data_IF_650630627002
#
_entry.id   IF_650630627002
#
_cell.length_a   1.000
_cell.length_b   1.000
_cell.length_c   1.000
_cell.angle_alpha   90.00
_cell.angle_beta   90.00
_cell.angle_gamma   90.00
#
_symmetry.space_group_name_H-M   'P 1'
#
loop_
_entity.id
_entity.type
_entity.pdbx_description
1 polymer ?
#
# COMPACT_ATOMS: atom_id res chain seq x y z
N UNK A 1 -6.10 16.58 -5.33
CA UNK A 1 -7.18 15.86 -3.93
C UNK A 1 -6.38 16.18 -2.79
N UNK A 2 -7.37 16.58 -1.86
CA UNK A 2 -6.77 16.93 -0.32
C UNK A 2 -6.73 15.37 0.12
N UNK A 3 -5.99 15.25 1.47
CA UNK A 3 -6.21 14.74 2.39
C UNK A 3 -7.43 13.62 2.95
N UNK A 4 -8.74 14.21 2.58
CA UNK A 4 -10.01 13.77 2.87
C UNK A 4 -10.47 13.15 1.83
N UNK A 5 -10.20 13.76 0.57
CA UNK A 5 -10.75 12.88 -0.65
C UNK A 5 -9.94 11.96 -0.89
N UNK A 6 -8.61 11.70 -0.37
CA UNK A 6 -7.82 10.54 -0.63
C UNK A 6 -8.06 9.47 -0.01
N UNK A 7 -8.41 9.93 1.73
CA UNK A 7 -8.85 8.62 2.15
C UNK A 7 -10.06 7.99 2.38
N UNK A 8 -11.20 9.25 1.42
CA UNK A 8 -12.60 8.32 1.32
C UNK A 8 -11.82 7.14 -0.72
N UNK A 9 -11.39 7.43 -1.16
CA UNK A 9 -10.51 6.67 -2.21
C UNK A 9 -10.67 5.68 -2.07
N UNK A 10 -9.35 5.65 -0.68
CA UNK A 10 -8.62 4.53 -0.72
C UNK A 10 -9.79 3.45 0.29
N UNK A 11 -10.47 3.84 1.08
CA UNK A 11 -11.62 3.13 1.65
C UNK A 11 -12.71 2.46 0.75
N UNK A 12 -12.84 3.24 -0.36
CA UNK A 12 -13.73 3.00 -1.42
C UNK A 12 -13.39 1.58 -2.18
N UNK A 13 -11.66 1.59 -2.38
CA UNK A 13 -11.17 0.96 -2.89
C UNK A 13 -10.85 -0.52 -2.58
N UNK A 14 -10.31 -0.43 -1.45
CA UNK A 14 -10.69 -1.52 -0.09
C UNK A 14 -11.65 -1.67 -0.25
N UNK A 15 -12.71 -1.40 -0.10
CA UNK A 15 -13.93 -2.17 -0.18
C UNK A 15 -14.20 -2.90 -0.78
N UNK A 16 -14.27 -2.58 -2.16
CA UNK A 16 -14.30 -3.17 -3.24
C UNK A 16 -12.98 -4.55 -3.32
N UNK A 17 -12.24 -4.47 -2.96
CA UNK A 17 -11.17 -5.49 -3.29
C UNK A 17 -10.37 -5.00 -4.28
N UNK A 18 -10.11 -3.44 -4.40
CA UNK A 18 -9.27 -3.28 -5.46
C UNK A 18 -8.11 -2.80 -4.64
N UNK A 19 -7.29 -3.37 -3.99
CA UNK A 19 -6.21 -2.83 -3.71
C UNK A 19 -4.48 -2.67 -4.20
N UNK A 20 -4.57 -2.98 -5.61
CA UNK A 20 -3.93 -2.53 -6.76
C UNK A 20 -3.92 -1.39 -7.45
N UNK A 21 -5.54 -1.59 -6.91
CA UNK A 21 -5.57 0.18 -8.42
C UNK A 21 -5.35 1.08 -6.79
N UNK A 22 -5.54 1.05 -5.70
CA UNK A 22 -5.24 1.80 -4.65
C UNK A 22 -4.08 2.25 -4.76
N UNK A 23 -2.55 1.23 -4.52
CA UNK A 23 -1.44 1.32 -4.60
C UNK A 23 -1.20 2.12 -6.19
N UNK A 24 -1.57 1.24 -7.35
CA UNK A 24 -0.79 2.41 -8.49
C UNK A 24 -1.35 4.01 -8.72
N UNK A 25 -2.91 4.47 -7.98
CA UNK A 25 -3.44 5.57 -8.04
C UNK A 25 -3.15 6.56 -7.04
N UNK A 26 -3.17 5.89 -5.98
CA UNK A 26 -2.99 6.82 -4.43
C UNK A 26 -1.37 7.44 -3.54
N UNK A 27 -0.61 5.88 -4.25
CA UNK A 27 0.73 5.94 -3.71
C UNK A 27 1.68 6.61 -4.20
N UNK A 28 2.80 7.31 -3.64
CA UNK A 28 4.33 7.79 -3.80
C UNK A 28 4.84 6.56 -4.56
N UNK A 29 5.90 6.86 -5.20
CA UNK A 29 6.62 6.06 -5.41
C UNK A 29 8.09 5.55 -4.62
N UNK A 30 7.86 6.41 -3.97
CA UNK A 30 8.68 6.54 -2.32
C UNK A 30 8.38 6.14 -1.27
N UNK A 31 6.70 5.56 -1.22
CA UNK A 31 6.22 4.75 -0.30
C UNK A 31 6.69 4.02 1.07
N UNK A 32 6.25 4.16 1.90
CA UNK A 32 7.27 3.31 2.80
C UNK A 32 5.76 2.29 3.71
N UNK A 33 5.81 0.82 3.42
CA UNK A 33 4.64 0.34 4.54
C UNK A 33 5.98 -0.17 5.82
N UNK A 34 4.92 -0.07 6.92
CA UNK A 34 5.99 -0.52 8.45
C UNK A 34 4.98 -1.17 8.84
N UNK A 35 5.15 -2.78 8.95
CA UNK A 35 4.19 -3.43 10.23
C UNK A 35 4.89 -3.76 11.45
N UNK A 36 4.15 -3.96 12.45
CA UNK A 36 4.83 -4.11 13.94
C UNK A 36 5.59 -5.22 14.40
N UNK A 37 6.13 -5.97 13.32
CA UNK A 37 6.73 -6.62 13.04
C UNK A 37 7.39 -7.42 12.09
N UNK A 38 8.43 -7.81 12.01
CA UNK A 38 8.61 -8.34 10.65
C UNK A 38 9.66 -9.93 10.82
N UNK A 39 10.13 -10.35 9.85
CA UNK A 39 11.04 -11.25 10.03
C UNK A 39 12.29 -11.33 8.97
N UNK A 40 13.24 -12.71 8.99
CA UNK A 40 14.15 -12.63 8.02
C UNK A 40 14.02 -12.56 6.16
N UNK A 41 12.68 -13.17 6.29
CA UNK A 41 11.96 -13.49 4.63
C UNK A 41 11.09 -11.75 4.60
N UNK A 42 10.37 -11.15 5.59
CA UNK A 42 9.55 -10.01 5.46
C UNK A 42 9.82 -8.99 6.28
N UNK A 43 11.19 -8.37 6.13
CA UNK A 43 11.28 -7.24 7.50
C UNK A 43 10.22 -6.13 7.54
N UNK A 44 10.29 -5.82 8.51
CA UNK A 44 9.10 -4.85 8.99
C UNK A 44 9.01 -3.42 8.61
N UNK A 45 10.05 -3.06 7.82
CA UNK A 45 9.59 -1.57 6.97
C UNK A 45 10.50 -2.29 5.15
N UNK A 46 9.21 -1.84 4.76
CA UNK A 46 9.32 -1.86 2.67
C UNK A 46 9.41 -0.70 2.35
N UNK A 47 9.88 -0.55 1.72
CA UNK A 47 10.30 0.96 0.58
C UNK A 47 10.13 0.74 -0.51
N UNK A 48 9.62 1.61 -1.31
CA UNK A 48 9.12 1.68 -2.92
C UNK A 48 8.10 0.98 -3.06
N UNK A 49 7.61 1.91 -4.54
CA UNK A 49 6.05 1.00 -5.49
C UNK A 49 6.27 -0.24 -5.73
N UNK A 50 7.51 -0.88 -6.00
CA UNK A 50 7.86 -1.72 -6.75
C UNK A 50 7.40 -3.09 -5.60
N UNK A 51 8.07 -3.02 -4.16
CA UNK A 51 8.24 -3.41 -3.46
C UNK A 51 6.96 -3.45 -2.61
N UNK A 52 6.20 -2.67 -2.59
CA UNK A 52 4.64 -2.91 -1.84
C UNK A 52 3.83 -3.37 -2.79
N UNK A 53 3.46 -3.22 -3.96
CA UNK A 53 2.91 -4.10 -5.06
C UNK A 53 3.48 -5.59 -4.96
N UNK A 54 4.31 -5.70 -4.75
CA UNK A 54 4.82 -7.36 -4.80
C UNK A 54 4.20 -8.15 -3.62
N UNK A 55 4.42 -7.18 -2.32
CA UNK A 55 3.93 -7.89 -1.09
C UNK A 55 2.15 -7.96 -1.76
N UNK A 56 1.84 -6.74 -2.39
CA UNK A 56 -0.15 -6.63 -2.32
C UNK A 56 -0.21 -7.72 -3.46
N UNK A 57 0.42 -8.45 -4.41
CA UNK A 57 0.15 -9.70 -4.96
C UNK A 57 0.58 -10.73 -4.03
N UNK A 58 1.25 -10.92 -2.64
CA UNK A 58 1.54 -12.32 -2.50
C UNK A 58 0.12 -12.61 -1.59
N UNK A 59 -0.51 -11.49 -1.23
CA UNK A 59 -1.08 -11.58 0.00
C UNK A 59 -2.54 -12.20 -0.56
#
# INVERSE_FOLDING_TARGET
>A
MDTKQVGEKLVALCREGRNIEAIDTLYSQDIVSIEAMGNEEMPAEMSGIAAIKGKNEWW
#
